data_IF_222957715876
#
_entry.id   IF_222957715876
#
_cell.length_a   1.000
_cell.length_b   1.000
_cell.length_c   1.000
_cell.angle_alpha   90.00
_cell.angle_beta   90.00
_cell.angle_gamma   90.00
#
_symmetry.space_group_name_H-M   'P 1'
#
loop_
_entity.id
_entity.type
_entity.pdbx_description
1 polymer ?
#
# COMPACT_ATOMS: atom_id res chain seq x y z
N UNK A 1 3.70 -7.41 10.70
CA UNK A 1 2.82 -7.18 11.70
C UNK A 1 3.83 -7.59 12.95
N UNK A 2 3.53 -6.43 14.09
CA UNK A 2 4.38 -6.72 15.45
C UNK A 2 3.66 -7.24 16.77
N UNK A 3 2.03 -7.64 16.31
CA UNK A 3 1.58 -8.43 17.98
C UNK A 3 0.81 -6.40 18.54
N UNK A 4 1.42 -5.85 18.24
CA UNK A 4 1.61 -4.53 18.95
C UNK A 4 0.35 -3.33 18.24
N UNK A 5 1.04 -2.96 17.16
CA UNK A 5 -0.06 -2.12 16.13
C UNK A 5 -0.60 -2.63 15.70
N UNK A 6 -1.28 -4.08 14.95
CA UNK A 6 -2.27 -5.18 14.71
C UNK A 6 -1.61 -6.43 15.89
N UNK A 7 -2.53 -7.31 16.00
CA UNK A 7 -3.02 -8.35 17.13
C UNK A 7 -2.23 -9.69 16.63
N UNK A 8 -1.74 -9.47 15.45
CA UNK A 8 -0.87 -10.79 14.87
C UNK A 8 0.49 -10.82 14.70
N UNK A 9 1.65 -11.57 14.51
CA UNK A 9 2.92 -11.59 14.44
C UNK A 9 3.41 -12.57 13.03
N UNK A 10 4.34 -11.61 12.27
CA UNK A 10 4.41 -12.18 10.88
C UNK A 10 5.20 -11.93 10.35
N UNK A 11 5.37 -11.57 8.79
CA UNK A 11 6.68 -11.87 8.38
C UNK A 11 7.94 -10.39 8.62
N UNK A 12 9.16 -11.19 8.59
CA UNK A 12 10.15 -10.12 9.09
C UNK A 12 11.07 -9.89 7.98
N UNK A 13 12.25 -9.38 8.22
CA UNK A 13 13.22 -9.06 7.36
C UNK A 13 13.98 -10.58 6.62
N UNK A 14 13.90 -11.72 7.29
CA UNK A 14 14.77 -12.75 6.70
C UNK A 14 13.63 -13.46 6.22
N UNK A 15 12.34 -13.55 5.89
CA UNK A 15 10.90 -13.75 4.70
C UNK A 15 11.74 -13.21 3.39
N UNK A 16 11.68 -11.70 3.90
CA UNK A 16 11.78 -10.68 2.66
C UNK A 16 13.22 -11.12 2.04
N UNK A 17 14.25 -11.59 2.65
CA UNK A 17 15.36 -12.03 2.30
C UNK A 17 15.63 -13.37 1.62
N UNK A 18 14.62 -13.72 1.83
CA UNK A 18 14.44 -15.74 1.22
C UNK A 18 13.65 -15.09 0.04
N UNK A 19 12.68 -13.97 0.42
CA UNK A 19 11.64 -13.78 -1.09
C UNK A 19 12.91 -13.66 -2.15
N UNK A 20 13.55 -12.33 -2.02
CA UNK A 20 14.31 -11.80 -3.15
C UNK A 20 15.50 -12.35 -3.46
N UNK A 21 15.46 -14.07 -3.07
CA UNK A 21 16.80 -14.78 -3.74
C UNK A 21 15.44 -15.27 -4.89
N UNK A 22 14.28 -15.25 -5.02
CA UNK A 22 13.34 -16.15 -5.88
C UNK A 22 12.62 -14.94 -6.43
N UNK A 23 12.39 -13.66 -6.31
CA UNK A 23 11.14 -12.48 -6.76
C UNK A 23 12.08 -12.02 -7.82
N UNK A 24 11.01 -12.25 -9.17
CA UNK A 24 11.36 -11.45 -10.65
C UNK A 24 10.91 -10.23 -10.28
N UNK A 25 10.25 -9.88 -8.93
CA UNK A 25 9.43 -8.25 -9.50
C UNK A 25 9.74 -7.63 -8.14
N UNK A 26 9.44 -6.15 -8.13
CA UNK A 26 9.80 -5.58 -6.82
C UNK A 26 9.56 -6.27 -5.71
N UNK A 27 9.97 -5.90 -4.43
CA UNK A 27 9.06 -5.98 -2.84
C UNK A 27 8.61 -5.02 -2.33
N UNK A 28 7.56 -4.66 -2.19
CA UNK A 28 6.73 -4.35 -1.23
C UNK A 28 6.79 -4.63 -0.46
N UNK A 29 7.00 -4.21 0.62
CA UNK A 29 7.01 -4.19 2.33
C UNK A 29 6.32 -3.45 3.16
N UNK A 30 4.95 -3.90 3.21
CA UNK A 30 4.11 -2.86 3.90
C UNK A 30 4.47 -3.31 5.75
N UNK A 31 4.64 -2.42 6.72
CA UNK A 31 4.96 -2.25 7.62
C UNK A 31 3.68 -1.67 8.87
N UNK A 32 3.18 -2.86 9.31
CA UNK A 32 2.00 -3.15 10.30
C UNK A 32 2.69 -2.83 11.61
N UNK A 33 3.30 -2.44 12.20
CA UNK A 33 4.49 -2.07 13.51
C UNK A 33 4.44 -0.78 14.37
N UNK A 34 4.37 -0.85 15.50
CA UNK A 34 4.18 0.22 16.23
C UNK A 34 5.71 0.93 16.06
N UNK A 35 6.83 0.87 16.12
CA UNK A 35 8.13 1.43 15.70
C UNK A 35 8.79 0.77 14.56
N UNK A 36 8.27 1.31 13.38
CA UNK A 36 9.36 1.32 11.97
C UNK A 36 10.61 1.45 11.74
N UNK A 37 11.08 2.84 12.84
CA UNK A 37 12.28 3.39 12.35
C UNK A 37 13.29 2.33 13.11
N UNK A 38 13.05 1.54 13.71
CA UNK A 38 14.29 0.19 14.27
C UNK A 38 13.99 -0.59 13.17
N UNK A 39 13.29 -0.71 12.45
CA UNK A 39 13.60 -1.58 11.11
C UNK A 39 13.54 -1.20 9.84
N UNK A 40 13.56 -0.33 9.19
CA UNK A 40 13.54 -0.30 8.02
C UNK A 40 15.18 -0.17 7.55
N UNK A 41 16.15 0.13 8.03
CA UNK A 41 17.37 -0.40 7.90
C UNK A 41 17.52 -2.33 7.58
N UNK A 42 16.62 -3.07 8.27
CA UNK A 42 16.94 -4.34 8.11
C UNK A 42 15.96 -4.66 7.00
N UNK A 43 14.96 -3.92 6.96
CA UNK A 43 14.42 -4.40 5.95
C UNK A 43 15.00 -4.12 4.24
N UNK A 44 15.19 -2.57 4.31
CA UNK A 44 16.25 -2.23 3.01
C UNK A 44 17.08 -3.66 2.70
N UNK A 45 18.04 -3.89 3.87
CA UNK A 45 19.29 -4.63 3.59
C UNK A 45 18.81 -6.36 2.75
N UNK A 46 17.38 -6.79 4.06
CA UNK A 46 16.82 -7.71 2.88
C UNK A 46 16.51 -7.78 2.06
N UNK A 47 16.45 -6.43 1.12
CA UNK A 47 16.10 -6.52 -0.52
C UNK A 47 14.32 -5.98 -0.71
N UNK A 48 13.69 -5.35 0.24
CA UNK A 48 12.53 -4.33 -0.12
C UNK A 48 12.98 -3.45 -1.14
N UNK A 49 11.91 -3.23 -2.32
CA UNK A 49 12.30 -2.51 -3.42
C UNK A 49 11.16 -1.28 -2.72
N UNK A 50 10.23 -1.02 -1.85
CA UNK A 50 9.18 0.09 -1.50
C UNK A 50 9.08 -0.56 -0.18
N UNK A 51 8.98 0.80 0.70
CA UNK A 51 8.37 0.21 2.05
C UNK A 51 7.32 1.49 2.10
N UNK A 52 6.69 0.83 3.09
CA UNK A 52 5.57 1.57 3.69
C UNK A 52 4.75 1.58 5.31
N UNK A 53 4.87 2.97 5.56
CA UNK A 53 4.74 3.29 7.28
C UNK A 53 3.82 4.09 7.67
N UNK A 54 3.11 3.83 8.69
CA UNK A 54 1.56 4.53 8.89
C UNK A 54 2.20 5.70 9.41
N UNK A 55 1.06 6.37 9.39
CA UNK A 55 1.03 7.88 9.61
C UNK A 55 0.58 7.76 11.18
N UNK A 56 -0.05 7.28 11.41
CA UNK A 56 -0.57 6.73 13.14
C UNK A 56 0.40 6.69 14.02
N UNK A 57 2.18 6.16 13.93
CA UNK A 57 2.88 5.38 14.50
C UNK A 57 3.96 6.68 14.58
N UNK A 58 4.02 7.35 14.05
CA UNK A 58 5.34 7.65 13.61
C UNK A 58 5.08 9.20 13.50
N UNK A 59 5.37 10.05 14.92
CA UNK A 59 5.55 11.43 15.06
C UNK A 59 6.51 12.47 14.60
N UNK A 60 7.47 11.48 13.88
CA UNK A 60 8.31 12.23 13.28
C UNK A 60 8.67 11.78 11.37
N UNK A 61 7.15 11.47 10.76
CA UNK A 61 6.93 10.92 9.62
C UNK A 61 8.05 11.39 8.52
N UNK A 62 8.50 12.84 8.63
CA UNK A 62 9.08 13.25 7.80
C UNK A 62 10.67 12.82 7.33
N UNK A 63 11.29 12.51 8.58
CA UNK A 63 12.52 11.95 8.69
C UNK A 63 12.38 10.81 8.58
N UNK A 64 11.46 9.67 8.34
CA UNK A 64 11.15 8.29 8.56
C UNK A 64 10.89 8.41 6.80
N UNK A 65 10.41 8.75 6.00
CA UNK A 65 10.11 8.85 5.16
C UNK A 65 11.70 9.52 4.01
N UNK A 66 12.37 10.47 4.81
CA UNK A 66 13.28 10.56 4.02
C UNK A 66 14.98 9.51 4.40
N UNK A 67 14.65 8.79 5.70
CA UNK A 67 15.33 8.00 6.30
C UNK A 67 14.98 6.18 5.10
N UNK A 68 13.94 6.33 4.60
CA UNK A 68 13.89 5.20 3.22
C UNK A 68 14.48 6.00 2.33
N UNK A 69 14.09 6.72 2.04
CA UNK A 69 14.77 7.23 0.66
C UNK A 69 16.18 7.15 0.64
N UNK A 70 16.78 7.37 1.93
CA UNK A 70 18.58 7.31 1.76
C UNK A 70 18.84 6.05 1.52
N UNK A 71 17.96 5.16 1.82
CA UNK A 71 18.57 3.71 1.38
C UNK A 71 18.32 3.36 0.30
N UNK A 72 17.79 4.63 -0.95
CA UNK A 72 17.37 3.76 -2.25
C UNK A 72 16.36 3.22 -2.23
N UNK A 73 15.57 3.27 -0.98
CA UNK A 73 14.43 2.14 -1.35
C UNK A 73 13.12 3.44 -1.69
N UNK A 74 12.08 3.00 -2.12
CA UNK A 74 10.52 3.98 -2.23
C UNK A 74 9.97 3.98 -1.22
N UNK A 75 9.34 4.98 -0.43
CA UNK A 75 9.11 5.33 0.59
C UNK A 75 7.42 5.77 0.86
N UNK A 76 6.88 4.70 1.00
CA UNK A 76 4.93 5.09 0.82
C UNK A 76 4.79 5.46 2.34
N UNK A 77 3.75 6.29 2.44
CA UNK A 77 2.84 6.58 3.87
C UNK A 77 1.71 5.95 3.52
N UNK A 78 0.93 4.98 4.81
CA UNK A 78 -0.66 4.87 4.95
C UNK A 78 -0.89 5.32 5.63
N UNK A 79 -2.28 5.33 5.39
CA UNK A 79 -3.86 5.67 6.06
C UNK A 79 -4.76 4.71 6.28
N UNK A 80 -4.82 4.61 7.84
CA UNK A 80 -5.43 3.53 7.94
C UNK A 80 -7.37 4.15 7.69
N UNK A 81 -8.71 3.21 7.47
CA UNK A 81 -9.49 3.70 7.25
C UNK A 81 -10.22 5.44 7.84
N UNK A 82 -10.02 5.68 9.14
CA UNK A 82 -10.58 6.25 9.82
C UNK A 82 -9.33 7.22 9.83
N UNK A 83 -7.89 7.51 9.37
CA UNK A 83 -7.33 8.23 9.28
C UNK A 83 -7.62 9.19 7.91
N UNK A 84 -7.67 10.75 8.47
CA UNK A 84 -8.40 11.53 7.38
C UNK A 84 -7.12 11.94 6.28
N UNK A 85 -7.31 12.48 5.41
CA UNK A 85 -6.47 12.72 4.02
C UNK A 85 -5.68 13.91 4.61
N UNK A 86 -6.21 14.75 5.09
CA UNK A 86 -5.00 15.87 5.99
C UNK A 86 -3.68 15.75 6.55
N UNK A 87 -3.87 14.49 7.10
CA UNK A 87 -2.67 14.15 7.14
C UNK A 87 -1.50 13.85 6.78
N UNK A 88 -1.70 13.61 5.14
CA UNK A 88 -0.68 13.83 3.93
C UNK A 88 0.10 14.93 4.18
N UNK A 89 -1.09 16.41 4.18
CA UNK A 89 -0.96 17.46 3.83
C UNK A 89 0.92 17.98 3.46
N UNK A 90 1.29 17.65 4.37
CA UNK A 90 2.56 18.22 4.44
C UNK A 90 3.66 17.76 4.01
N UNK A 91 3.81 16.14 3.82
CA UNK A 91 4.23 15.03 3.23
C UNK A 91 4.33 14.63 2.12
N UNK A 92 3.12 15.03 1.24
CA UNK A 92 2.39 14.26 -0.10
C UNK A 92 3.81 14.76 -1.09
N UNK A 93 4.38 15.81 -1.07
CA UNK A 93 5.61 16.33 -1.97
C UNK A 93 6.51 15.26 -2.02
N UNK A 94 6.56 14.70 -0.48
CA UNK A 94 7.75 13.82 -0.60
C UNK A 94 7.83 12.26 -0.53
N UNK A 95 6.42 11.93 -0.79
CA UNK A 95 6.24 10.46 -1.16
C UNK A 95 6.59 10.08 -1.93
N UNK A 96 6.87 8.76 -2.24
CA UNK A 96 6.95 7.69 -3.57
C UNK A 96 5.90 7.31 -4.13
N UNK A 97 5.05 7.24 -3.11
CA UNK A 97 3.45 6.57 -3.26
C UNK A 97 2.70 6.48 -1.79
N UNK A 98 1.51 6.44 -1.91
CA UNK A 98 0.68 6.63 -0.75
C UNK A 98 0.01 5.28 -1.01
N UNK A 99 -0.71 4.44 0.28
CA UNK A 99 -0.87 3.32 0.48
C UNK A 99 -2.55 3.69 1.25
N UNK A 100 -3.82 3.28 0.73
CA UNK A 100 -5.05 3.64 1.34
C UNK A 100 -5.22 2.28 1.78
N UNK A 101 -5.60 2.04 3.08
CA UNK A 101 -5.96 1.03 3.94
C UNK A 101 -7.87 0.88 3.42
N UNK A 102 -8.48 -0.03 2.87
CA UNK A 102 -9.77 -0.50 2.88
C UNK A 102 -10.27 -1.14 3.10
N UNK A 103 -9.58 -1.71 4.73
CA UNK A 103 -9.95 -2.16 5.60
C UNK A 103 -9.18 -2.07 6.85
N UNK A 104 -9.58 -2.47 7.93
CA UNK A 104 -8.29 -2.26 9.30
C UNK A 104 -7.31 -3.30 9.50
N UNK A 105 -6.16 -2.92 9.78
CA UNK A 105 -5.00 -3.75 8.98
C UNK A 105 -4.98 -4.88 10.08
N UNK A 106 -4.60 -6.04 10.11
CA UNK A 106 -4.14 -7.39 10.27
C UNK A 106 -5.08 -8.73 10.33
N UNK A 107 -5.98 -8.62 9.21
CA UNK A 107 -6.43 -9.83 8.85
C UNK A 107 -6.88 -10.13 7.20
N UNK A 108 -6.45 -10.76 7.10
CA UNK A 108 -6.89 -10.81 5.36
C UNK A 108 -8.41 -11.31 5.30
N UNK A 109 -9.13 -11.06 4.35
CA UNK A 109 -10.40 -11.60 3.77
C UNK A 109 -11.82 -10.94 4.37
N UNK A 110 -11.15 -9.57 4.47
CA UNK A 110 -11.88 -8.77 5.33
C UNK A 110 -12.44 -8.23 4.15
N UNK A 111 -14.23 -7.61 4.28
CA UNK A 111 -14.94 -6.55 3.64
C UNK A 111 -14.63 -5.13 3.27
N UNK A 112 -14.24 -4.99 1.77
CA UNK A 112 -14.07 -3.82 1.52
C UNK A 112 -15.03 -2.51 2.17
N UNK A 113 -14.19 -1.95 2.45
CA UNK A 113 -15.04 -0.38 3.36
C UNK A 113 -15.02 1.13 2.08
N UNK A 114 -16.83 0.99 1.77
CA UNK A 114 -16.45 1.85 0.27
C UNK A 114 -16.63 3.15 0.28
N UNK A 115 -16.08 3.76 2.00
CA UNK A 115 -15.41 5.10 1.88
C UNK A 115 -14.48 5.17 1.08
N UNK A 116 -13.28 4.12 1.25
CA UNK A 116 -12.31 4.28 0.56
C UNK A 116 -12.40 4.24 -0.52
N UNK A 117 -12.70 4.39 -1.80
CA UNK A 117 -13.21 4.83 -2.75
C UNK A 117 -12.55 6.56 -2.81
N UNK A 118 -13.85 7.10 -2.18
CA UNK A 118 -13.93 8.57 -1.86
C UNK A 118 -12.03 9.31 -1.46
N UNK A 119 -11.73 8.47 -0.32
CA UNK A 119 -10.54 8.42 -0.01
C UNK A 119 -9.33 8.34 -0.55
N UNK A 120 -9.59 7.35 -2.20
CA UNK A 120 -8.55 7.79 -2.99
C UNK A 120 -8.54 8.81 -3.64
N UNK A 121 -9.93 9.19 -4.18
CA UNK A 121 -9.85 10.78 -4.83
C UNK A 121 -9.42 11.54 -4.00
N UNK A 122 -9.42 11.73 -2.67
CA UNK A 122 -9.09 12.75 -2.19
C UNK A 122 -7.27 12.32 -1.62
N UNK A 123 -6.88 11.57 -1.53
CA UNK A 123 -5.14 11.53 -1.87
C UNK A 123 -5.00 11.88 -3.01
N UNK A 124 -5.68 11.52 -4.29
CA UNK A 124 -4.99 11.89 -5.52
C UNK A 124 -4.72 13.50 -5.36
N UNK A 125 -6.35 14.11 -4.84
CA UNK A 125 -6.15 15.71 -5.24
C UNK A 125 -5.59 15.70 -4.27
N UNK A 126 -4.69 15.68 -2.51
CA UNK A 126 -3.60 15.64 -2.45
C UNK A 126 -2.16 15.90 -2.58
N UNK A 127 -1.86 14.77 -3.55
CA UNK A 127 -0.92 14.75 -4.11
C UNK A 127 -0.63 15.49 -5.17
N UNK A 128 -1.88 15.72 -6.38
CA UNK A 128 -1.86 17.06 -7.11
C UNK A 128 -1.37 18.36 -6.93
N UNK A 129 -2.15 18.42 -5.60
CA UNK A 129 -1.84 19.97 -4.78
C UNK A 129 -0.56 20.62 -4.62
N UNK A 130 0.25 18.94 -3.67
CA UNK A 130 1.32 19.12 -3.33
C UNK A 130 2.68 19.14 -4.74
N UNK A 131 1.96 19.12 -5.76
CA UNK A 131 2.88 19.30 -7.22
C UNK A 131 3.63 17.78 -6.92
N UNK A 132 2.94 16.54 -6.68
CA UNK A 132 3.34 15.41 -6.64
C UNK A 132 2.59 14.36 -7.68
N UNK A 133 1.81 14.49 -9.03
CA UNK A 133 0.79 13.77 -9.87
C UNK A 133 1.15 12.76 -10.19
N UNK A 134 2.49 12.19 -10.07
CA UNK A 134 3.34 11.13 -10.79
C UNK A 134 3.27 9.80 -9.42
N UNK A 135 3.13 9.91 -7.98
CA UNK A 135 2.84 9.24 -7.16
C UNK A 135 1.78 8.42 -7.07
N UNK A 136 2.18 7.06 -7.71
CA UNK A 136 1.04 6.35 -7.36
C UNK A 136 0.12 5.90 -6.37
N UNK A 137 -0.96 5.81 -6.28
CA UNK A 137 -1.89 5.08 -4.96
C UNK A 137 -1.83 4.08 -5.23
N UNK A 138 -1.59 3.24 -4.08
CA UNK A 138 -1.54 1.55 -3.72
C UNK A 138 -2.98 1.63 -2.96
N UNK A 139 -3.36 0.43 -2.83
CA UNK A 139 -5.09 0.19 -1.83
C UNK A 139 -5.05 -0.94 -1.64
N UNK A 140 -5.09 -1.50 0.05
CA UNK A 140 -4.98 -2.60 0.24
C UNK A 140 -6.28 -3.09 1.72
N UNK A 141 -7.11 -3.87 0.76
CA UNK A 141 -8.02 -4.81 1.84
C UNK A 141 -9.31 -4.59 0.81
N UNK A 142 -9.51 -6.33 0.55
CA UNK A 142 -11.00 -6.47 0.38
C UNK A 142 -11.43 -6.63 -1.38
N UNK A 143 -9.55 -6.22 -2.42
CA UNK A 143 -9.72 -6.06 -3.21
C UNK A 143 -9.85 -7.25 -4.12
N UNK A 144 -10.79 -7.48 -5.29
CA UNK A 144 -11.74 -8.25 -5.96
C UNK A 144 -12.00 -7.85 -7.39
N UNK A 145 -12.56 -9.05 -8.19
CA UNK A 145 -12.99 -8.66 -9.14
C UNK A 145 -14.26 -7.38 -9.61
N UNK A 146 -14.96 -6.87 -8.21
CA UNK A 146 -15.85 -6.45 -8.22
C UNK A 146 -15.34 -4.81 -7.73
N UNK A 147 -14.33 -4.66 -6.82
CA UNK A 147 -14.09 -3.50 -6.19
C UNK A 147 -12.45 -3.37 -6.68
N UNK A 148 -11.86 -3.86 -7.86
CA UNK A 148 -10.80 -3.08 -8.58
C UNK A 148 -11.30 -2.50 -9.25
N UNK A 149 -11.75 -2.67 -10.05
CA UNK A 149 -12.65 -1.30 -11.07
C UNK A 149 -12.77 0.15 -10.75
N UNK A 150 -13.13 -0.27 -9.45
CA UNK A 150 -14.31 1.03 -8.86
C UNK A 150 -12.43 2.02 -8.17
N UNK A 151 -12.29 1.31 -7.70
CA UNK A 151 -10.88 1.72 -6.96
C UNK A 151 -9.56 2.67 -7.94
N UNK A 152 -10.01 1.81 -9.07
CA UNK A 152 -9.14 2.24 -10.21
C UNK A 152 -9.43 3.41 -11.11
N UNK A 153 -10.71 3.49 -11.26
CA UNK A 153 -11.67 4.61 -11.33
C UNK A 153 -11.13 5.53 -10.16
N UNK A 154 -11.36 5.31 -9.42
CA UNK A 154 -11.23 6.60 -8.32
C UNK A 154 -9.23 7.16 -8.22
N UNK A 155 -8.90 6.28 -9.14
CA UNK A 155 -7.41 6.94 -8.94
C UNK A 155 -6.11 5.84 -8.15
N UNK A 156 -6.57 4.51 -7.61
CA UNK A 156 -5.46 3.96 -7.68
C UNK A 156 -4.94 2.86 -8.87
N UNK A 157 -3.75 2.66 -8.40
CA UNK A 157 -2.70 2.45 -9.47
C UNK A 157 -1.91 1.21 -9.00
N UNK A 158 -1.71 1.18 -7.97
CA UNK A 158 -1.24 -0.57 -7.39
C UNK A 158 -2.89 -0.79 -6.67
N UNK A 159 -2.48 -2.21 -6.59
CA UNK A 159 -3.53 -3.31 -6.17
C UNK A 159 -3.16 -4.25 -4.95
N UNK A 160 -2.90 -4.39 -4.05
CA UNK A 160 -2.93 -5.61 -3.08
C UNK A 160 -4.72 -6.22 -2.42
N UNK A 161 -4.09 -7.58 -3.52
CA UNK A 161 -5.45 -9.10 -3.32
C UNK A 161 -4.52 -10.24 -2.84
N UNK A 162 -4.97 -10.56 -1.47
CA UNK A 162 -5.02 -11.64 -1.07
C UNK A 162 -5.87 -12.24 -1.38
N UNK A 163 -7.21 -12.80 -0.13
CA UNK A 163 -7.71 -13.65 -0.53
C UNK A 163 -8.60 -13.80 -2.10
N UNK A 164 -8.78 -13.30 -3.22
CA UNK A 164 -9.00 -12.78 -4.04
C UNK A 164 -8.16 -13.43 -5.22
N UNK A 165 -7.02 -13.38 -5.19
CA UNK A 165 -5.99 -14.66 -5.43
C UNK A 165 -5.69 -15.80 -4.63
N UNK A 166 -4.90 -15.85 -3.70
CA UNK A 166 -4.87 -17.07 -3.01
C UNK A 166 -5.56 -17.73 -2.34
N UNK A 167 -6.86 -17.42 -2.14
CA UNK A 167 -8.44 -18.28 -1.58
C UNK A 167 -8.63 -19.48 -2.61
N UNK A 168 -7.96 -18.96 -4.33
CA UNK A 168 -8.69 -19.88 -5.23
C UNK A 168 -8.05 -21.04 -5.72
N UNK A 169 -7.87 -22.16 -6.41
CA UNK A 169 -7.73 -22.86 -7.24
C UNK A 169 -6.55 -22.69 -7.85
N UNK A 170 -6.30 -21.60 -8.70
CA UNK A 170 -5.24 -21.13 -9.70
C UNK A 170 -5.21 -19.98 -9.43
N UNK A 171 -4.48 -19.56 -8.28
CA UNK A 171 -3.98 -17.76 -8.25
C UNK A 171 -3.05 -17.25 -9.84
N UNK A 172 -2.54 -18.01 -10.47
CA UNK A 172 -2.04 -16.97 -11.47
C UNK A 172 -2.81 -16.73 -12.60
N UNK A 173 -4.34 -17.63 -13.02
CA UNK A 173 -5.20 -17.30 -13.42
C UNK A 173 -6.38 -15.99 -12.91
N UNK A 174 -6.27 -16.42 -11.71
CA UNK A 174 -6.74 -15.43 -10.63
C UNK A 174 -6.47 -13.85 -10.79
N UNK A 175 -4.65 -13.64 -11.16
CA UNK A 175 -4.09 -12.61 -10.77
C UNK A 175 -4.24 -11.98 -12.36
N UNK A 176 -3.82 -12.77 -13.39
CA UNK A 176 -4.92 -12.41 -14.62
C UNK A 176 -6.05 -11.52 -14.84
N UNK A 177 -7.00 -12.02 -14.16
CA UNK A 177 -8.24 -11.72 -14.61
C UNK A 177 -8.47 -10.81 -13.66
N UNK A 178 -7.87 -10.15 -12.33
CA UNK A 178 -7.85 -9.09 -11.58
C UNK A 178 -7.33 -7.93 -12.11
N UNK A 179 -6.38 -8.52 -13.14
CA UNK A 179 -5.35 -7.20 -13.79
C UNK A 179 -6.57 -6.71 -14.97
N UNK A 180 -6.39 -7.61 -15.76
CA UNK A 180 -7.46 -7.27 -16.96
C UNK A 180 -9.05 -6.90 -16.61
N UNK A 181 -9.70 -7.03 -15.50
CA UNK A 181 -10.91 -6.40 -15.16
C UNK A 181 -10.63 -5.11 -14.45
N UNK A 182 -9.37 -4.74 -13.61
CA UNK A 182 -8.53 -3.47 -13.47
C UNK A 182 -8.55 -2.73 -14.66
N UNK A 183 -7.56 -3.55 -15.64
CA UNK A 183 -6.96 -2.36 -16.60
C UNK A 183 -8.22 -1.61 -17.63
N UNK A 184 -9.86 -2.49 -17.68
CA UNK A 184 -10.58 -2.04 -18.55
C UNK A 184 -11.60 -0.40 -17.90
N UNK A 185 -11.49 -0.22 -16.43
CA UNK A 185 -11.61 0.42 -15.86
C UNK A 185 -10.32 1.79 -15.98
N UNK A 186 -9.38 1.42 -16.65
CA UNK A 186 -8.29 2.74 -17.24
C UNK A 186 -8.26 3.49 -18.66
N UNK A 187 -9.59 2.54 -19.77
CA UNK A 187 -9.77 2.78 -20.75
C UNK A 187 -11.23 3.19 -20.62
N UNK A 188 -12.07 2.94 -19.96
CA UNK A 188 -13.22 3.37 -19.98
C UNK A 188 -13.32 5.16 -19.68
N UNK A 189 -13.92 5.88 -20.65
CA UNK A 189 -13.82 6.98 -20.50
C UNK A 189 -14.71 7.28 -19.35
N UNK A 190 -14.26 8.53 -18.61
CA UNK A 190 -14.62 9.19 -17.67
C UNK A 190 -15.94 9.95 -18.22
N UNK A 191 -17.34 9.40 -17.35
CA UNK A 191 -18.28 9.87 -17.66
C UNK A 191 -18.50 11.36 -16.75
#
# INVERSE_FOLDING_TARGET
MDGHFVPNITIGPLVVKSLKRVARVPLDVHLMITDPDRYIDAFAAAGASMISVHVEVLPHLHRTVHAIKALGVKAGVVLNPATPVVALEQIAGDVDFVLVMSVNPGFGGQSFIPRSEVKVTEVRAALDRAGNPGAPIEIDGGIDLNTAPRVVAAGARILVAGQAIFGTADPEHATRDLKARAMQALVAPTR
#
